data_IF_788445126678
#
_entry.id   IF_788445126678
#
_cell.length_a   1.000
_cell.length_b   1.000
_cell.length_c   1.000
_cell.angle_alpha   90.00
_cell.angle_beta   90.00
_cell.angle_gamma   90.00
#
_symmetry.space_group_name_H-M   'P 1'
#
loop_
_entity.id
_entity.type
_entity.pdbx_description
1 polymer ?
#
# COMPACT_ATOMS: atom_id res chain seq x y z
N UNK A 1 -7.25 11.64 10.04
CA UNK A 1 -7.49 10.40 10.33
C UNK A 1 -7.59 9.38 9.46
N UNK A 2 -7.06 8.17 9.18
CA UNK A 2 -6.73 7.28 7.86
C UNK A 2 -7.87 7.12 6.78
N UNK A 3 -8.99 7.28 7.43
CA UNK A 3 -10.27 6.86 6.83
C UNK A 3 -11.04 7.93 5.56
N UNK A 4 -10.19 9.13 5.97
CA UNK A 4 -10.64 10.04 4.65
C UNK A 4 -9.55 10.70 3.94
N UNK A 5 -8.78 9.33 3.79
CA UNK A 5 -7.62 9.38 2.51
C UNK A 5 -8.50 8.96 1.40
N UNK A 6 -8.30 10.31 0.29
CA UNK A 6 -8.37 9.82 -1.09
C UNK A 6 -7.88 8.57 -2.06
N UNK A 7 -8.55 8.49 -3.09
CA UNK A 7 -8.02 7.34 -3.96
C UNK A 7 -7.53 8.53 -4.88
N UNK A 8 -6.22 8.24 -5.26
CA UNK A 8 -5.66 9.01 -6.24
C UNK A 8 -6.27 8.76 -7.73
N UNK A 9 -7.67 7.86 -7.90
CA UNK A 9 -8.04 8.14 -9.38
C UNK A 9 -9.37 8.11 -9.11
N UNK A 10 -10.21 7.89 -8.25
CA UNK A 10 -11.33 7.92 -7.76
C UNK A 10 -11.59 9.04 -6.75
N UNK A 11 -13.10 9.82 -6.75
CA UNK A 11 -13.23 10.65 -6.18
C UNK A 11 -14.13 10.60 -4.85
N UNK A 12 -13.78 8.75 -4.17
CA UNK A 12 -13.87 8.77 -3.11
C UNK A 12 -13.05 8.05 -2.11
N UNK A 13 -13.07 7.94 -0.75
CA UNK A 13 -12.49 7.32 0.16
C UNK A 13 -11.77 6.11 0.29
N UNK A 14 -10.71 5.79 0.71
CA UNK A 14 -10.58 4.31 1.07
C UNK A 14 -11.50 3.82 2.05
N UNK A 15 -11.94 4.67 2.45
CA UNK A 15 -13.48 3.68 3.47
C UNK A 15 -14.58 3.10 3.01
N UNK A 16 -14.73 4.09 1.93
CA UNK A 16 -15.84 4.03 0.58
C UNK A 16 -15.80 3.10 0.37
N UNK A 17 -14.60 3.00 -0.06
CA UNK A 17 -14.17 2.05 -1.27
C UNK A 17 -13.81 0.57 -0.62
N UNK A 18 -14.14 0.56 0.83
CA UNK A 18 -13.85 -0.39 1.92
C UNK A 18 -12.37 -1.07 1.78
N UNK A 19 -11.26 -0.44 1.38
CA UNK A 19 -9.97 -0.63 0.66
C UNK A 19 -8.97 -1.06 2.32
N UNK A 20 -9.48 -0.23 3.42
CA UNK A 20 -9.16 -0.05 4.59
C UNK A 20 -9.95 0.10 5.85
N UNK A 21 -10.25 -1.17 6.64
CA UNK A 21 -10.64 -1.13 8.06
C UNK A 21 -9.79 -1.01 9.08
N UNK A 22 -10.56 -1.16 9.71
CA UNK A 22 -10.15 -0.60 11.12
C UNK A 22 -9.74 -1.69 12.04
N UNK A 23 -10.35 -2.93 11.29
CA UNK A 23 -9.65 -4.31 11.94
C UNK A 23 -8.67 -5.18 11.53
N UNK A 24 -8.04 -4.27 10.10
CA UNK A 24 -7.12 -4.60 9.76
C UNK A 24 -5.61 -3.81 9.72
N UNK A 25 -6.23 -3.16 11.13
CA UNK A 25 -4.86 -2.04 11.77
C UNK A 25 -4.92 -2.80 12.92
N UNK A 26 -3.11 -3.18 12.98
CA UNK A 26 -2.88 -3.66 14.61
C UNK A 26 -2.00 -2.75 15.04
N UNK A 27 -2.10 -2.58 16.41
CA UNK A 27 -1.03 -1.25 16.87
C UNK A 27 -0.27 -2.48 18.20
N UNK A 28 0.77 -2.04 18.52
CA UNK A 28 1.35 -2.59 19.34
C UNK A 28 2.30 -1.51 20.22
N UNK A 29 1.74 -0.64 20.95
CA UNK A 29 2.36 -0.14 21.86
C UNK A 29 3.81 -0.64 22.32
N UNK A 30 4.03 -2.12 22.89
CA UNK A 30 4.78 -2.62 23.85
C UNK A 30 6.16 -2.60 22.74
N UNK A 31 5.63 -3.18 21.51
CA UNK A 31 6.70 -3.70 20.42
C UNK A 31 7.26 -2.22 19.87
N UNK A 32 6.82 -1.21 20.19
CA UNK A 32 6.16 0.30 19.18
C UNK A 32 6.17 -0.67 17.53
N UNK A 33 4.98 -1.36 16.84
CA UNK A 33 4.99 -1.86 16.39
C UNK A 33 3.37 -2.02 15.41
N UNK A 34 3.01 -1.14 14.06
CA UNK A 34 2.04 -0.74 14.01
C UNK A 34 1.64 -1.66 12.52
N UNK A 35 0.97 -2.82 12.15
CA UNK A 35 0.69 -3.57 11.60
C UNK A 35 -0.73 -2.35 10.83
N UNK A 36 -0.42 -2.02 9.24
CA UNK A 36 -1.45 -2.05 8.36
C UNK A 36 -1.49 -2.99 7.05
N UNK A 37 -3.06 -3.61 7.31
CA UNK A 37 -3.43 -4.40 6.24
C UNK A 37 -4.24 -3.46 5.09
N UNK A 38 -3.97 -3.41 4.07
CA UNK A 38 -5.18 -2.60 2.88
C UNK A 38 -5.61 -3.41 1.45
N UNK A 39 -6.74 -3.35 1.21
CA UNK A 39 -7.23 -4.27 0.22
C UNK A 39 -7.05 -3.30 -1.06
N UNK A 40 -6.23 -3.46 -2.11
CA UNK A 40 -5.96 -2.45 -3.28
C UNK A 40 -8.02 -2.57 -3.99
N UNK A 41 -8.78 -1.59 -4.52
CA UNK A 41 -9.70 -1.54 -5.15
C UNK A 41 -9.19 -2.66 -6.78
N UNK A 42 -8.36 -1.77 -7.19
CA UNK A 42 -7.71 -2.43 -8.38
C UNK A 42 -6.24 -3.13 -8.23
N UNK A 43 -6.85 -4.51 -9.34
CA UNK A 43 -5.47 -5.36 -9.09
C UNK A 43 -3.92 -5.07 -9.61
N UNK A 44 -4.04 -3.93 -9.84
CA UNK A 44 -2.82 -3.24 -10.47
C UNK A 44 -1.78 -2.44 -9.63
N UNK A 45 -0.55 -3.30 -10.32
CA UNK A 45 0.39 -2.67 -9.15
C UNK A 45 0.91 -1.35 -8.78
N UNK A 46 0.69 -0.75 -9.43
CA UNK A 46 1.15 1.05 -9.65
C UNK A 46 0.22 1.27 -8.22
N UNK A 47 -1.06 1.46 -8.51
CA UNK A 47 -1.82 2.09 -7.49
C UNK A 47 -1.73 1.25 -5.79
N UNK A 48 -1.75 -0.10 -5.44
CA UNK A 48 -1.15 -0.34 -4.76
C UNK A 48 -0.25 0.37 -4.13
N UNK A 49 1.06 0.59 -4.88
CA UNK A 49 1.87 0.91 -4.34
C UNK A 49 1.76 2.64 -4.24
N UNK A 50 0.92 3.26 -4.46
CA UNK A 50 0.44 4.89 -4.04
C UNK A 50 -0.19 4.72 -3.03
N UNK A 51 -0.77 3.90 -2.76
CA UNK A 51 -2.25 3.59 -1.73
C UNK A 51 -1.21 3.57 -0.23
N UNK A 52 -0.34 2.42 -0.57
CA UNK A 52 0.65 2.08 0.70
C UNK A 52 1.54 3.13 1.18
N UNK A 53 1.83 4.28 0.05
CA UNK A 53 2.94 5.03 0.22
C UNK A 53 2.07 6.28 1.09
N UNK A 54 0.66 6.53 0.50
CA UNK A 54 -0.03 7.70 1.49
C UNK A 54 -0.17 7.23 2.87
N UNK A 55 -0.89 5.62 3.11
CA UNK A 55 -0.71 5.07 4.82
C UNK A 55 0.78 5.70 5.23
N UNK A 56 1.96 5.21 4.79
CA UNK A 56 3.12 5.02 5.37
C UNK A 56 3.47 6.60 5.55
N UNK A 57 3.18 7.46 4.61
CA UNK A 57 3.39 8.76 5.26
C UNK A 57 2.55 9.44 6.08
N UNK A 58 1.44 9.19 6.08
CA UNK A 58 0.19 9.50 6.88
C UNK A 58 0.59 9.10 8.34
N UNK A 59 1.08 7.73 8.76
CA UNK A 59 1.07 7.08 9.99
C UNK A 59 2.50 7.86 10.40
N UNK A 60 3.42 7.90 9.64
CA UNK A 60 5.03 8.65 9.75
C UNK A 60 4.79 9.78 10.42
N UNK A 61 3.56 10.99 9.76
CA UNK A 61 2.97 12.45 10.23
C UNK A 61 2.29 12.14 11.48
N UNK A 62 1.43 11.44 11.70
CA UNK A 62 0.63 11.08 12.57
C UNK A 62 1.05 9.89 14.02
N UNK A 63 1.98 9.57 14.11
CA UNK A 63 2.58 8.52 15.06
C UNK A 63 4.23 8.85 15.23
N UNK A 64 4.62 8.67 16.89
CA UNK A 64 6.08 9.14 17.02
C UNK A 64 7.16 8.29 16.61
N UNK A 65 7.94 8.24 16.01
CA UNK A 65 9.00 7.60 15.22
C UNK A 65 9.77 6.45 15.87
N UNK A 66 8.87 6.07 17.10
CA UNK A 66 9.56 4.73 17.47
C UNK A 66 8.99 3.80 16.89
N UNK A 67 7.85 4.22 16.07
CA UNK A 67 6.71 3.18 15.66
C UNK A 67 7.27 2.38 14.30
N UNK A 68 7.98 1.06 14.34
CA UNK A 68 7.78 0.55 13.17
C UNK A 68 6.53 0.50 12.17
N UNK A 69 6.13 0.98 11.14
CA UNK A 69 5.39 0.68 10.71
C UNK A 69 5.63 -0.25 9.19
N UNK A 70 4.53 -1.81 9.51
CA UNK A 70 4.47 -2.84 8.59
C UNK A 70 3.13 -2.27 7.81
N UNK A 71 3.46 -2.49 6.52
CA UNK A 71 2.07 -2.40 5.38
C UNK A 71 2.10 -3.09 4.70
N UNK A 72 0.94 -3.89 4.34
CA UNK A 72 1.02 -5.11 3.61
C UNK A 72 -0.92 -5.25 2.93
N UNK A 73 -0.62 -5.72 2.03
CA UNK A 73 -1.75 -5.92 0.98
C UNK A 73 -2.14 -7.27 1.46
N UNK A 74 -3.98 -7.21 1.62
CA UNK A 74 -4.05 -8.06 1.86
C UNK A 74 -4.29 -9.89 0.86
N UNK A 75 -4.27 -10.89 1.69
CA UNK A 75 -4.10 -12.04 0.59
C UNK A 75 -5.45 -12.33 0.01
N UNK A 76 -5.95 -12.33 -1.26
CA UNK A 76 -6.94 -12.45 -2.23
C UNK A 76 -7.28 -11.49 -2.98
N UNK A 77 -6.57 -10.13 -2.57
CA UNK A 77 -6.88 -9.06 -3.39
C UNK A 77 -6.42 -8.53 -4.37
N UNK A 78 -5.50 -9.12 -5.18
CA UNK A 78 -3.97 -9.18 -6.53
C UNK A 78 -4.10 -10.60 -7.36
N UNK A 79 -3.92 -10.67 -8.29
CA UNK A 79 -4.47 -12.26 -9.52
C UNK A 79 -3.42 -12.91 -8.96
N UNK A 80 -2.35 -12.55 -8.28
CA UNK A 80 -1.06 -13.62 -8.44
C UNK A 80 -0.60 -13.65 -6.72
N UNK A 81 -1.40 -14.10 -5.94
CA UNK A 81 -0.82 -14.45 -4.43
C UNK A 81 -0.14 -15.64 -4.71
N UNK A 82 0.24 -16.72 -5.79
CA UNK A 82 1.05 -17.77 -5.20
C UNK A 82 1.99 -18.02 -5.67
N UNK A 83 2.80 -17.72 -4.50
CA UNK A 83 3.99 -18.21 -4.32
C UNK A 83 4.55 -19.21 -3.13
N UNK A 84 3.60 -20.46 -3.07
CA UNK A 84 4.18 -21.76 -2.95
C UNK A 84 3.41 -22.96 -2.59
N UNK A 85 2.93 -23.57 -3.56
CA UNK A 85 2.61 -24.56 -4.17
C UNK A 85 3.05 -24.44 -5.69
N UNK A 86 3.92 -24.79 -5.91
CA UNK A 86 4.23 -25.53 -7.30
C UNK A 86 3.87 -27.38 -7.57
N UNK A 87 3.24 -27.10 -8.38
CA UNK A 87 2.82 -27.97 -9.68
C UNK A 87 2.98 -27.89 -10.84
N UNK A 88 3.47 -27.55 -11.67
CA UNK A 88 3.94 -27.95 -13.43
C UNK A 88 3.60 -26.58 -14.44
N UNK A 89 4.39 -26.56 -14.83
CA UNK A 89 4.65 -26.67 -16.34
C UNK A 89 3.42 -25.49 -17.25
N UNK A 90 3.43 -24.49 -17.63
CA UNK A 90 3.54 -24.10 -18.49
C UNK A 90 4.19 -22.34 -18.95
N UNK A 91 5.46 -22.57 -19.97
CA UNK A 91 5.68 -21.10 -19.97
C UNK A 91 4.83 -20.46 -21.30
N UNK A 92 3.74 -19.48 -20.67
CA UNK A 92 3.15 -18.74 -21.86
C UNK A 92 3.87 -17.40 -21.40
N UNK A 93 4.64 -16.75 -22.38
CA UNK A 93 4.89 -15.58 -22.48
C UNK A 93 4.19 -15.10 -23.47
N UNK A 94 2.47 -14.68 -22.47
CA UNK A 94 1.81 -13.76 -23.12
C UNK A 94 2.80 -11.77 -23.08
N UNK A 95 2.89 -11.59 -24.00
CA UNK A 95 4.12 -10.09 -24.37
C UNK A 95 2.82 -9.44 -24.42
N UNK A 96 1.88 -9.32 -23.65
CA UNK A 96 0.65 -8.30 -23.74
C UNK A 96 0.14 -7.48 -22.71
N UNK A 97 0.67 -7.77 -21.57
CA UNK A 97 0.19 -7.19 -20.07
C UNK A 97 1.39 -6.53 -19.66
N UNK A 98 1.84 -5.61 -20.07
CA UNK A 98 3.07 -4.76 -19.01
C UNK A 98 1.98 -4.20 -17.94
N UNK A 99 2.26 -4.68 -16.47
CA UNK A 99 1.95 -4.54 -15.57
C UNK A 99 1.66 -4.84 -14.41
N UNK A 100 1.87 -6.67 -14.29
CA UNK A 100 2.10 -7.87 -12.91
C UNK A 100 3.08 -7.66 -12.06
N UNK A 101 3.62 -6.46 -11.07
CA UNK A 101 4.32 -6.90 -10.09
C UNK A 101 3.74 -8.11 -9.19
N UNK A 102 4.79 -9.01 -8.46
CA UNK A 102 4.45 -9.74 -7.31
C UNK A 102 3.47 -8.94 -6.79
N UNK A 103 2.83 -9.58 -5.25
CA UNK A 103 2.21 -8.63 -4.31
C UNK A 103 3.99 -9.09 -3.23
N UNK A 104 4.25 -9.96 -2.83
CA UNK A 104 5.78 -9.80 -2.25
C UNK A 104 6.81 -8.74 -2.89
N UNK A 105 6.57 -8.02 -4.05
CA UNK A 105 7.67 -7.28 -4.65
C UNK A 105 7.26 -6.18 -3.94
N UNK A 106 5.76 -5.95 -3.97
CA UNK A 106 5.06 -4.58 -3.67
C UNK A 106 5.25 -4.28 -1.85
N UNK A 107 5.13 -5.97 -1.18
CA UNK A 107 5.28 -5.58 0.21
C UNK A 107 6.48 -5.23 0.53
N UNK A 108 7.45 -5.56 -0.47
CA UNK A 108 9.03 -5.86 -0.03
C UNK A 108 9.28 -3.82 -0.50
N UNK A 109 8.89 -3.37 -1.19
CA UNK A 109 9.36 -1.97 -1.74
C UNK A 109 8.55 -0.96 -0.62
N UNK A 110 6.69 -1.70 -0.25
CA UNK A 110 6.52 -0.37 1.15
C UNK A 110 7.04 -1.02 2.38
N UNK A 111 7.94 -1.50 2.60
CA UNK A 111 8.53 -2.11 4.03
C UNK A 111 9.88 -1.35 3.47
N UNK A 112 10.68 -1.83 2.46
CA UNK A 112 12.12 -0.37 2.46
C UNK A 112 11.78 0.67 2.62
N UNK A 113 12.69 1.26 3.60
CA UNK A 113 12.90 2.33 3.94
C UNK A 113 13.58 3.46 3.55
N UNK A 114 14.65 3.30 2.44
CA UNK A 114 15.30 3.65 1.31
C UNK A 114 14.37 3.62 0.46
N UNK A 115 13.55 2.74 -0.14
CA UNK A 115 13.14 3.20 -1.24
C UNK A 115 11.98 3.90 -1.06
N UNK A 116 11.16 3.93 -0.31
CA UNK A 116 9.99 4.79 -0.08
C UNK A 116 10.89 6.65 0.53
N UNK A 117 11.85 6.59 0.89
CA UNK A 117 12.62 7.43 0.98
C UNK A 117 12.92 8.09 -0.77
N UNK A 118 13.51 7.35 -1.68
CA UNK A 118 13.59 7.52 -2.72
C UNK A 118 12.20 8.08 -3.47
N UNK A 119 11.56 7.31 -3.32
CA UNK A 119 10.35 7.41 -3.76
C UNK A 119 9.44 8.93 -3.48
N UNK A 120 10.18 9.77 -2.02
CA UNK A 120 9.31 10.69 -1.97
C UNK A 120 9.97 12.09 -2.30
N UNK A 121 11.57 11.71 -2.69
CA UNK A 121 12.57 12.53 -3.39
C UNK A 121 11.50 12.77 -4.76
N UNK A 122 11.26 12.00 -5.09
CA UNK A 122 9.89 11.95 -6.73
C UNK A 122 8.75 13.43 -6.29
N UNK A 123 9.37 14.47 -7.07
CA UNK A 123 8.22 15.59 -6.96
C UNK A 123 6.77 15.28 -7.66
N UNK A 124 7.01 14.21 -8.11
CA UNK A 124 5.28 13.68 -9.12
C UNK A 124 4.47 13.15 -7.70
N UNK A 125 5.42 11.56 -7.44
CA UNK A 125 5.04 11.24 -5.98
C UNK A 125 4.71 11.56 -5.15
N UNK A 126 5.55 12.91 -4.44
CA UNK A 126 5.15 13.41 -3.55
C UNK A 126 3.91 14.39 -3.80
N UNK A 127 3.48 15.01 -4.93
CA UNK A 127 2.35 16.02 -4.96
C UNK A 127 1.21 14.57 -5.29
N UNK A 128 1.29 13.50 -5.73
CA UNK A 128 -0.04 12.78 -5.18
C UNK A 128 0.26 11.97 -4.00
N UNK A 129 0.60 11.93 -3.19
CA UNK A 129 0.78 11.45 -1.91
C UNK A 129 -0.16 12.70 -1.08
N UNK A 130 0.61 14.17 -1.29
CA UNK A 130 0.11 15.19 -0.78
C UNK A 130 -1.22 15.69 -0.99
N UNK A 131 -1.79 15.22 -2.16
CA UNK A 131 -3.41 15.64 -2.82
C UNK A 131 -3.81 14.08 -1.85
N UNK A 132 -3.49 13.35 -1.73
CA UNK A 132 -4.55 12.27 -1.09
C UNK A 132 -4.24 12.63 0.32
N UNK A 133 -3.25 13.22 1.19
CA UNK A 133 -3.52 13.44 2.55
C UNK A 133 -3.99 14.74 2.74
N UNK A 134 -4.07 15.58 2.04
CA UNK A 134 -4.36 17.07 1.92
C UNK A 134 -5.85 17.22 3.10
N UNK A 135 -6.49 16.33 2.90
CA UNK A 135 -8.44 16.91 3.20
C UNK A 135 -8.40 15.65 4.35
N UNK A 136 -7.24 15.38 5.08
CA UNK A 136 -7.17 14.49 6.65
C UNK A 136 -7.15 15.23 7.67
N UNK A 137 -6.62 16.13 7.75
CA UNK A 137 -6.03 17.02 8.67
C UNK A 137 -7.00 17.77 9.05
N UNK A 138 -8.08 18.13 9.18
CA UNK A 138 -9.27 19.01 9.77
C UNK A 138 -9.89 18.17 10.72
#
# INVERSE_FOLDING_TARGET
MLRHLNDPEHPLTLEQLKVMTLDNIVVNDVDSHVKVQFTPTIPHCSMATLIGLCIRVKLLRSLPKRFKVDIRITPGAHITEDASKQSNTHILINLHNLTFIPIYVVNKQLNDKERVAAALENAHLLNVVDKCIANTDG
#
